data_IF_192921646803
#
_entry.id   IF_192921646803
#
_cell.length_a   1.000
_cell.length_b   1.000
_cell.length_c   1.000
_cell.angle_alpha   90.00
_cell.angle_beta   90.00
_cell.angle_gamma   90.00
#
_symmetry.space_group_name_H-M   'P 1'
#
loop_
_entity.id
_entity.type
_entity.pdbx_description
1 polymer ?
2 non-polymer ?
3 non-polymer ?
4 non-polymer ?
5 non-polymer ?
6 non-polymer ?
7 water ?
#
# COMPACT_ATOMS: atom_id res chain seq x y z
N UNK A 5 13.90 -24.36 -0.77
CA UNK A 5 13.97 -22.89 -1.10
C UNK A 5 12.58 -22.32 -1.37
N UNK A 6 11.86 -22.92 -2.32
CA UNK A 6 10.43 -22.65 -2.53
C UNK A 6 9.68 -22.88 -1.21
N UNK A 7 9.90 -24.05 -0.60
CA UNK A 7 9.27 -24.37 0.68
C UNK A 7 9.60 -23.34 1.78
N UNK A 8 10.82 -22.82 1.74
CA UNK A 8 11.31 -21.90 2.77
C UNK A 8 10.90 -20.45 2.50
N UNK A 9 10.97 -20.03 1.23
CA UNK A 9 10.72 -18.65 0.81
C UNK A 9 9.52 -18.44 -0.13
N UNK A 10 9.03 -19.51 -0.75
CA UNK A 10 7.96 -19.39 -1.72
C UNK A 10 8.45 -18.89 -3.06
N UNK A 11 9.75 -18.79 -3.22
CA UNK A 11 10.38 -18.33 -4.45
C UNK A 11 11.74 -19.06 -4.56
N UNK A 12 12.21 -19.29 -5.79
CA UNK A 12 13.61 -19.73 -6.00
C UNK A 12 14.57 -18.53 -5.79
N UNK A 13 15.78 -18.83 -5.28
CA UNK A 13 16.81 -17.78 -5.03
C UNK A 13 18.20 -18.43 -5.13
N UNK A 14 19.16 -17.71 -5.71
CA UNK A 14 20.57 -18.16 -5.81
C UNK A 14 21.31 -17.83 -4.51
N UNK A 15 20.77 -16.90 -3.70
CA UNK A 15 21.32 -16.66 -2.36
C UNK A 15 20.27 -16.63 -1.26
N UNK A 16 19.98 -17.84 -0.80
CA UNK A 16 19.04 -18.12 0.26
C UNK A 16 19.45 -17.45 1.54
N UNK A 17 20.76 -17.47 1.84
CA UNK A 17 21.27 -16.94 3.09
C UNK A 17 21.11 -15.40 3.21
N UNK A 18 21.40 -14.69 2.14
CA UNK A 18 21.14 -13.27 2.06
C UNK A 18 19.67 -12.91 2.13
N UNK A 19 18.81 -13.69 1.44
CA UNK A 19 17.37 -13.48 1.49
C UNK A 19 16.84 -13.69 2.92
N UNK A 20 17.22 -14.83 3.52
CA UNK A 20 16.88 -15.14 4.90
C UNK A 20 17.36 -14.07 5.88
N UNK A 21 18.56 -13.52 5.70
CA UNK A 21 19.04 -12.44 6.60
C UNK A 21 18.10 -11.21 6.49
N UNK A 22 17.73 -10.84 5.27
CA UNK A 22 16.82 -9.68 5.10
C UNK A 22 15.47 -9.94 5.74
N UNK A 23 14.99 -11.18 5.60
CA UNK A 23 13.66 -11.50 6.14
C UNK A 23 13.67 -11.55 7.65
N UNK A 24 14.84 -11.54 8.29
CA UNK A 24 14.89 -11.37 9.75
C UNK A 24 14.20 -10.09 10.20
N UNK A 25 14.17 -9.09 9.33
CA UNK A 25 13.48 -7.83 9.61
C UNK A 25 11.98 -7.80 9.21
N UNK A 26 11.39 -8.94 8.91
CA UNK A 26 9.98 -9.02 8.47
C UNK A 26 9.02 -8.25 9.33
N UNK A 27 9.20 -8.32 10.66
CA UNK A 27 8.25 -7.66 11.58
C UNK A 27 8.65 -6.22 11.92
N UNK A 28 9.58 -5.67 11.15
CA UNK A 28 10.15 -4.35 11.44
C UNK A 28 9.89 -3.31 10.36
N UNK A 29 9.62 -2.07 10.81
CA UNK A 29 9.43 -0.95 9.89
C UNK A 29 10.68 -0.78 9.07
N UNK A 30 11.83 -1.13 9.64
CA UNK A 30 13.08 -1.00 8.95
C UNK A 30 13.47 -2.02 7.91
N UNK A 31 12.61 -3.02 7.66
CA UNK A 31 12.82 -3.93 6.55
C UNK A 31 13.19 -3.19 5.26
N UNK A 32 14.17 -3.73 4.55
CA UNK A 32 14.54 -3.21 3.27
C UNK A 32 13.99 -4.06 2.07
N UNK A 33 12.88 -3.61 1.48
CA UNK A 33 12.20 -4.38 0.47
C UNK A 33 12.96 -4.40 -0.87
N UNK A 34 13.79 -3.42 -1.11
CA UNK A 34 14.63 -3.41 -2.30
C UNK A 34 15.65 -4.56 -2.25
N UNK A 35 16.18 -4.86 -1.08
CA UNK A 35 17.10 -5.98 -0.91
C UNK A 35 16.37 -7.30 -1.06
N UNK A 36 15.17 -7.35 -0.51
CA UNK A 36 14.34 -8.54 -0.66
C UNK A 36 14.11 -8.82 -2.13
N UNK A 37 13.78 -7.79 -2.93
CA UNK A 37 13.65 -7.95 -4.37
C UNK A 37 14.94 -8.54 -4.97
N UNK A 38 16.08 -7.95 -4.60
CA UNK A 38 17.38 -8.33 -5.16
C UNK A 38 17.80 -9.75 -4.87
N UNK A 39 17.33 -10.34 -3.77
CA UNK A 39 17.65 -11.72 -3.46
C UNK A 39 16.53 -12.72 -3.74
N UNK A 40 15.47 -12.28 -4.38
CA UNK A 40 14.37 -13.15 -4.68
C UNK A 40 14.10 -13.20 -6.17
N UNK A 41 15.09 -12.86 -6.99
CA UNK A 41 14.93 -12.82 -8.47
C UNK A 41 13.79 -11.90 -8.86
N UNK A 42 13.76 -10.76 -8.18
CA UNK A 42 12.75 -9.77 -8.41
C UNK A 42 11.30 -10.32 -8.25
N UNK A 43 11.10 -11.17 -7.26
CA UNK A 43 9.78 -11.58 -6.81
C UNK A 43 9.43 -11.05 -5.40
N UNK A 44 9.57 -9.73 -5.17
CA UNK A 44 9.34 -9.23 -3.81
C UNK A 44 7.93 -9.47 -3.26
N UNK A 45 6.90 -9.41 -4.11
CA UNK A 45 5.53 -9.57 -3.61
C UNK A 45 5.21 -11.01 -3.20
N UNK A 46 5.56 -11.97 -4.02
CA UNK A 46 5.35 -13.38 -3.68
C UNK A 46 6.16 -13.75 -2.43
N UNK A 47 7.40 -13.32 -2.44
CA UNK A 47 8.30 -13.57 -1.33
C UNK A 47 7.77 -13.02 0.00
N UNK A 48 7.53 -11.72 0.03
CA UNK A 48 7.05 -11.07 1.25
C UNK A 48 5.66 -11.59 1.69
N UNK A 49 4.75 -11.88 0.76
CA UNK A 49 3.42 -12.39 1.15
C UNK A 49 3.54 -13.79 1.77
N UNK A 50 4.38 -14.62 1.14
CA UNK A 50 4.62 -15.97 1.69
C UNK A 50 5.19 -15.88 3.13
N UNK A 51 6.19 -15.01 3.31
CA UNK A 51 6.82 -14.78 4.61
C UNK A 51 5.79 -14.30 5.64
N UNK A 52 4.97 -13.32 5.26
CA UNK A 52 3.96 -12.75 6.16
C UNK A 52 2.95 -13.81 6.54
N UNK A 53 2.46 -14.55 5.54
CA UNK A 53 1.44 -15.57 5.79
C UNK A 53 1.94 -16.71 6.70
N UNK A 54 3.19 -17.15 6.48
CA UNK A 54 3.83 -18.13 7.39
C UNK A 54 3.95 -17.56 8.82
N UNK A 55 4.48 -16.35 8.94
CA UNK A 55 4.63 -15.68 10.23
C UNK A 55 3.33 -15.62 11.02
N UNK A 56 2.25 -15.25 10.35
CA UNK A 56 0.97 -15.12 11.01
C UNK A 56 0.15 -16.37 11.09
N UNK A 57 0.68 -17.51 10.60
CA UNK A 57 -0.10 -18.79 10.56
C UNK A 57 -1.43 -18.71 9.80
N UNK A 58 -1.54 -17.80 8.85
CA UNK A 58 -2.77 -17.56 8.10
C UNK A 58 -3.10 -18.70 7.17
N UNK A 59 -2.10 -19.41 6.66
CA UNK A 59 -2.37 -20.55 5.80
C UNK A 59 -2.99 -21.68 6.62
N UNK A 60 -2.60 -21.80 7.90
CA UNK A 60 -3.17 -22.83 8.81
C UNK A 60 -4.60 -22.42 9.22
N UNK A 61 -4.75 -21.19 9.71
CA UNK A 61 -6.01 -20.70 10.20
C UNK A 61 -7.11 -20.84 9.17
N UNK A 62 -6.80 -20.45 7.94
CA UNK A 62 -7.76 -20.43 6.83
C UNK A 62 -7.66 -21.56 5.84
N UNK A 63 -6.84 -22.57 6.17
CA UNK A 63 -6.69 -23.76 5.34
C UNK A 63 -6.36 -23.44 3.89
N UNK A 64 -5.38 -22.57 3.73
CA UNK A 64 -4.98 -22.16 2.41
C UNK A 64 -3.78 -23.01 2.03
N UNK A 65 -3.89 -23.77 0.95
CA UNK A 65 -2.71 -24.53 0.50
C UNK A 65 -1.57 -23.59 0.21
N UNK A 66 -0.36 -23.94 0.67
CA UNK A 66 0.83 -23.15 0.38
C UNK A 66 1.17 -23.14 -1.10
N UNK A 67 0.96 -24.28 -1.76
CA UNK A 67 1.20 -24.35 -3.22
C UNK A 67 0.23 -23.41 -3.98
N UNK A 68 -1.06 -23.48 -3.65
CA UNK A 68 -2.08 -22.64 -4.31
C UNK A 68 -1.80 -21.15 -4.09
N UNK A 69 -1.37 -20.83 -2.88
CA UNK A 69 -0.90 -19.51 -2.49
C UNK A 69 0.25 -18.99 -3.35
N UNK A 70 1.27 -19.81 -3.53
CA UNK A 70 2.40 -19.44 -4.41
C UNK A 70 1.92 -19.20 -5.83
N UNK A 71 1.13 -20.12 -6.36
CA UNK A 71 0.49 -19.96 -7.69
C UNK A 71 -0.30 -18.66 -7.85
N UNK A 72 -1.21 -18.35 -6.91
CA UNK A 72 -1.95 -17.09 -6.99
C UNK A 72 -1.02 -15.87 -6.94
N UNK A 73 -0.12 -15.86 -5.96
CA UNK A 73 0.78 -14.73 -5.77
C UNK A 73 1.66 -14.49 -6.98
N UNK A 74 2.13 -15.56 -7.62
CA UNK A 74 2.95 -15.39 -8.82
C UNK A 74 2.17 -14.73 -9.95
N UNK A 75 0.94 -15.18 -10.18
CA UNK A 75 0.13 -14.54 -11.24
C UNK A 75 -0.21 -13.10 -10.79
N UNK A 76 -0.49 -12.90 -9.51
CA UNK A 76 -0.81 -11.53 -9.05
C UNK A 76 0.41 -10.63 -9.32
N UNK A 77 1.60 -11.12 -8.97
CA UNK A 77 2.81 -10.31 -9.15
C UNK A 77 3.08 -10.09 -10.63
N UNK A 78 2.77 -11.10 -11.47
CA UNK A 78 2.93 -10.94 -12.91
C UNK A 78 2.03 -9.83 -13.44
N UNK A 79 0.90 -9.57 -12.76
CA UNK A 79 -0.09 -8.56 -13.22
C UNK A 79 0.25 -7.15 -12.81
N UNK A 80 1.33 -6.98 -12.04
CA UNK A 80 1.97 -5.67 -11.82
C UNK A 80 2.96 -5.40 -12.96
N UNK A 81 3.01 -4.18 -13.47
CA UNK A 81 3.84 -3.89 -14.67
C UNK A 81 5.24 -3.49 -14.26
N UNK A 82 6.20 -4.29 -14.68
CA UNK A 82 7.64 -4.06 -14.47
C UNK A 82 8.16 -2.72 -15.04
N UNK A 83 7.57 -2.27 -16.11
CA UNK A 83 7.93 -1.02 -16.73
C UNK A 83 7.18 0.19 -16.20
N UNK A 84 6.42 0.04 -15.12
CA UNK A 84 5.84 1.19 -14.49
C UNK A 84 6.79 1.48 -13.35
N UNK A 85 7.25 2.72 -13.27
CA UNK A 85 8.37 3.05 -12.38
C UNK A 85 8.09 2.87 -10.83
N UNK A 86 6.91 3.26 -10.37
CA UNK A 86 6.58 3.14 -8.96
C UNK A 86 5.53 2.13 -8.66
N UNK A 87 4.39 2.22 -9.36
CA UNK A 87 3.24 1.31 -9.14
C UNK A 87 3.43 -0.08 -9.71
N UNK A 88 4.44 -0.76 -9.20
CA UNK A 88 4.83 -2.11 -9.66
C UNK A 88 4.84 -3.05 -8.43
N UNK A 89 5.31 -4.28 -8.55
CA UNK A 89 5.17 -5.26 -7.46
C UNK A 89 5.97 -4.90 -6.22
N UNK A 90 7.00 -4.06 -6.35
CA UNK A 90 7.84 -3.68 -5.21
C UNK A 90 7.06 -2.78 -4.28
N UNK A 91 6.29 -1.85 -4.86
CA UNK A 91 5.41 -1.01 -4.07
C UNK A 91 4.32 -1.84 -3.43
N UNK A 92 3.71 -2.79 -4.14
CA UNK A 92 2.71 -3.68 -3.51
C UNK A 92 3.30 -4.44 -2.34
N UNK A 93 4.51 -4.96 -2.54
CA UNK A 93 5.19 -5.68 -1.49
C UNK A 93 5.44 -4.79 -0.27
N UNK A 94 5.88 -3.57 -0.53
CA UNK A 94 6.08 -2.61 0.54
C UNK A 94 4.82 -2.33 1.36
N UNK A 95 3.71 -2.05 0.68
CA UNK A 95 2.44 -1.79 1.35
C UNK A 95 1.97 -3.02 2.19
N UNK A 96 2.16 -4.22 1.65
CA UNK A 96 1.78 -5.42 2.33
C UNK A 96 2.65 -5.62 3.58
N UNK A 97 3.94 -5.38 3.48
CA UNK A 97 4.82 -5.57 4.62
C UNK A 97 4.61 -4.46 5.65
N UNK A 98 4.37 -3.24 5.16
CA UNK A 98 4.07 -2.11 6.04
C UNK A 98 2.75 -2.30 6.76
N UNK A 99 1.74 -2.83 6.08
CA UNK A 99 0.45 -3.20 6.71
C UNK A 99 0.65 -4.29 7.76
N UNK A 100 1.49 -5.26 7.44
CA UNK A 100 1.85 -6.32 8.38
C UNK A 100 2.44 -5.77 9.68
N UNK A 101 3.33 -4.76 9.59
CA UNK A 101 3.89 -4.17 10.81
C UNK A 101 2.79 -3.36 11.56
N UNK A 102 2.06 -2.54 10.84
CA UNK A 102 1.03 -1.69 11.49
C UNK A 102 0.02 -2.57 12.24
N UNK A 103 -0.29 -3.75 11.72
CA UNK A 103 -1.27 -4.64 12.40
C UNK A 103 -0.80 -5.08 13.78
N UNK A 104 0.52 -5.10 13.98
CA UNK A 104 1.12 -5.53 15.22
C UNK A 104 1.42 -4.39 16.14
N UNK A 105 0.94 -3.18 15.84
CA UNK A 105 1.15 -2.06 16.78
C UNK A 105 0.51 -2.38 18.16
N UNK A 106 1.28 -2.15 19.28
CA UNK A 106 0.76 -2.60 20.62
C UNK A 106 -0.65 -2.11 20.96
N UNK A 107 -0.96 -0.87 20.60
CA UNK A 107 -2.32 -0.32 20.82
C UNK A 107 -3.45 -1.08 20.13
N UNK A 108 -3.12 -1.90 19.12
CA UNK A 108 -4.15 -2.72 18.43
C UNK A 108 -4.15 -4.21 18.80
N UNK A 109 -3.43 -4.56 19.86
CA UNK A 109 -3.30 -5.95 20.21
C UNK A 109 -4.66 -6.63 20.44
N UNK A 110 -4.90 -7.76 19.72
CA UNK A 110 -6.12 -8.59 19.83
C UNK A 110 -7.39 -7.90 19.43
N UNK A 111 -7.28 -6.70 18.84
CA UNK A 111 -8.44 -5.92 18.41
C UNK A 111 -9.15 -6.54 17.21
N UNK A 112 -8.39 -7.07 16.25
CA UNK A 112 -8.94 -7.50 14.94
C UNK A 112 -9.16 -8.99 14.92
N UNK A 113 -10.15 -9.43 14.15
CA UNK A 113 -10.32 -10.84 13.91
C UNK A 113 -9.24 -11.34 12.95
N UNK A 114 -9.05 -12.64 12.93
CA UNK A 114 -8.11 -13.24 11.95
C UNK A 114 -8.52 -12.98 10.51
N UNK A 115 -9.83 -12.97 10.26
CA UNK A 115 -10.34 -12.69 8.90
C UNK A 115 -10.05 -11.24 8.50
N UNK A 116 -10.23 -10.33 9.45
CA UNK A 116 -9.85 -8.92 9.27
C UNK A 116 -8.36 -8.74 8.92
N UNK A 117 -7.51 -9.43 9.66
CA UNK A 117 -6.09 -9.43 9.41
C UNK A 117 -5.76 -9.94 7.98
N UNK A 118 -6.36 -11.09 7.63
CA UNK A 118 -6.26 -11.68 6.29
C UNK A 118 -6.68 -10.70 5.23
N UNK A 119 -7.81 -9.99 5.48
CA UNK A 119 -8.37 -9.08 4.52
C UNK A 119 -7.47 -7.89 4.28
N UNK A 120 -6.88 -7.35 5.35
CA UNK A 120 -6.01 -6.19 5.21
C UNK A 120 -4.75 -6.46 4.42
N UNK A 121 -4.09 -7.57 4.73
CA UNK A 121 -2.86 -7.94 4.03
C UNK A 121 -3.12 -8.32 2.57
N UNK A 122 -4.17 -9.10 2.30
CA UNK A 122 -4.62 -9.38 0.91
C UNK A 122 -4.93 -8.09 0.15
N UNK A 123 -5.68 -7.18 0.78
CA UNK A 123 -5.96 -5.88 0.15
C UNK A 123 -4.69 -5.13 -0.21
N UNK A 124 -3.77 -5.05 0.75
CA UNK A 124 -2.47 -4.46 0.51
C UNK A 124 -1.78 -5.07 -0.75
N UNK A 125 -1.75 -6.39 -0.81
CA UNK A 125 -1.14 -7.10 -1.96
C UNK A 125 -1.77 -6.75 -3.30
N UNK A 126 -3.08 -6.61 -3.34
CA UNK A 126 -3.77 -6.43 -4.64
C UNK A 126 -4.05 -4.94 -4.99
N UNK A 127 -3.76 -4.01 -4.06
CA UNK A 127 -4.38 -2.69 -4.14
C UNK A 127 -4.00 -1.86 -5.34
N UNK A 128 -2.89 -2.18 -6.03
CA UNK A 128 -2.43 -1.48 -7.25
C UNK A 128 -2.21 -2.41 -8.46
N UNK A 129 -2.76 -3.63 -8.44
CA UNK A 129 -2.52 -4.57 -9.52
C UNK A 129 -2.97 -4.03 -10.91
N UNK A 130 -2.12 -4.23 -11.91
CA UNK A 130 -2.39 -3.77 -13.26
C UNK A 130 -2.46 -2.27 -13.36
N UNK A 131 -1.71 -1.58 -12.51
CA UNK A 131 -1.67 -0.13 -12.64
C UNK A 131 -0.97 0.21 -13.94
N UNK A 132 -1.57 1.08 -14.78
CA UNK A 132 -0.92 1.45 -16.08
C UNK A 132 0.19 2.52 -15.98
N UNK A 133 0.40 3.08 -14.82
CA UNK A 133 1.42 4.10 -14.62
C UNK A 133 0.96 5.50 -14.99
N UNK A 134 -0.34 5.68 -15.10
CA UNK A 134 -0.94 6.98 -15.32
C UNK A 134 -2.08 7.10 -14.26
N UNK A 135 -2.37 8.31 -13.83
CA UNK A 135 -3.33 8.60 -12.76
C UNK A 135 -4.80 8.49 -13.21
N UNK A 136 -5.69 8.42 -12.23
CA UNK A 136 -7.16 8.48 -12.46
C UNK A 136 -7.55 9.67 -13.32
N UNK A 137 -6.98 10.83 -13.00
CA UNK A 137 -7.33 12.05 -13.69
C UNK A 137 -6.91 11.98 -15.13
N UNK A 138 -5.73 11.45 -15.39
CA UNK A 138 -5.27 11.22 -16.78
C UNK A 138 -6.27 10.36 -17.54
N UNK A 139 -6.72 9.27 -16.90
CA UNK A 139 -7.65 8.35 -17.54
C UNK A 139 -9.00 9.01 -17.82
N UNK A 140 -9.44 9.89 -16.93
CA UNK A 140 -10.67 10.67 -17.11
C UNK A 140 -10.46 11.67 -18.26
N UNK A 141 -9.37 12.45 -18.18
CA UNK A 141 -9.08 13.50 -19.17
C UNK A 141 -8.85 12.96 -20.58
N UNK A 142 -8.30 11.76 -20.72
CA UNK A 142 -8.08 11.16 -22.02
C UNK A 142 -9.26 10.29 -22.51
N UNK A 143 -10.43 10.38 -21.86
CA UNK A 143 -11.58 9.59 -22.30
C UNK A 143 -11.28 8.10 -22.37
N UNK A 144 -10.56 7.57 -21.39
CA UNK A 144 -10.11 6.19 -21.44
C UNK A 144 -11.27 5.21 -21.29
N UNK A 145 -11.08 4.00 -21.78
CA UNK A 145 -12.05 2.94 -21.56
C UNK A 145 -12.30 2.66 -20.07
N UNK A 146 -11.25 2.67 -19.26
CA UNK A 146 -11.42 2.41 -17.84
C UNK A 146 -12.30 3.46 -17.19
N UNK A 147 -12.06 4.74 -17.51
CA UNK A 147 -12.88 5.82 -16.96
C UNK A 147 -14.35 5.73 -17.45
N UNK A 148 -14.54 5.30 -18.69
CA UNK A 148 -15.88 5.09 -19.24
C UNK A 148 -16.58 3.91 -18.53
N UNK A 149 -15.81 2.87 -18.27
CA UNK A 149 -16.33 1.71 -17.54
C UNK A 149 -16.79 2.07 -16.12
N UNK A 150 -15.96 2.85 -15.42
CA UNK A 150 -16.15 3.12 -14.00
C UNK A 150 -16.74 4.46 -13.67
N UNK A 151 -17.27 5.17 -14.69
CA UNK A 151 -17.97 6.42 -14.42
C UNK A 151 -17.15 7.40 -13.58
N UNK A 152 -15.86 7.49 -13.93
CA UNK A 152 -14.92 8.49 -13.37
C UNK A 152 -14.62 8.38 -11.87
N UNK A 153 -15.21 7.39 -11.18
CA UNK A 153 -15.12 7.29 -9.71
C UNK A 153 -14.18 6.15 -9.33
N UNK A 154 -13.09 6.50 -8.64
CA UNK A 154 -12.12 5.52 -8.16
C UNK A 154 -11.83 4.53 -9.29
N UNK A 155 -11.44 5.06 -10.44
CA UNK A 155 -11.37 4.26 -11.65
C UNK A 155 -10.37 3.11 -11.49
N UNK A 156 -9.12 3.42 -11.20
CA UNK A 156 -8.11 2.35 -11.03
C UNK A 156 -8.36 1.47 -9.83
N UNK A 157 -8.86 2.04 -8.74
CA UNK A 157 -9.06 1.26 -7.51
C UNK A 157 -10.13 0.20 -7.74
N UNK A 158 -11.21 0.56 -8.45
CA UNK A 158 -12.18 -0.44 -8.87
C UNK A 158 -11.52 -1.49 -9.77
N UNK A 159 -10.62 -1.05 -10.66
CA UNK A 159 -9.96 -1.96 -11.58
C UNK A 159 -9.03 -2.89 -10.83
N UNK A 160 -8.27 -2.36 -9.87
CA UNK A 160 -7.34 -3.23 -9.09
C UNK A 160 -8.11 -4.35 -8.39
N UNK A 161 -9.26 -3.97 -7.83
CA UNK A 161 -10.13 -4.92 -7.15
C UNK A 161 -10.63 -5.97 -8.12
N UNK A 162 -11.19 -5.56 -9.27
CA UNK A 162 -11.72 -6.53 -10.26
C UNK A 162 -10.63 -7.51 -10.73
N UNK A 163 -9.44 -7.02 -11.00
CA UNK A 163 -8.34 -7.90 -11.44
C UNK A 163 -7.96 -8.85 -10.31
N UNK A 164 -7.82 -8.34 -9.08
CA UNK A 164 -7.42 -9.16 -7.96
C UNK A 164 -8.37 -10.31 -7.69
N UNK A 165 -9.66 -10.00 -7.67
CA UNK A 165 -10.68 -11.01 -7.49
C UNK A 165 -10.83 -11.95 -8.68
N UNK A 166 -10.67 -11.45 -9.90
CA UNK A 166 -10.79 -12.29 -11.08
C UNK A 166 -9.68 -13.36 -11.12
N UNK A 167 -8.47 -13.00 -10.68
CA UNK A 167 -7.39 -13.98 -10.65
C UNK A 167 -7.70 -15.19 -9.77
N UNK A 168 -8.59 -15.01 -8.80
CA UNK A 168 -8.96 -16.11 -7.90
C UNK A 168 -9.77 -17.15 -8.61
N UNK A 169 -10.38 -16.76 -9.73
CA UNK A 169 -11.20 -17.67 -10.50
C UNK A 169 -10.41 -18.39 -11.53
N UNK A 170 -9.10 -18.13 -11.67
CA UNK A 170 -8.28 -18.96 -12.55
C UNK A 170 -8.06 -20.35 -11.94
N UNK A 171 -7.97 -21.38 -12.80
CA UNK A 171 -7.70 -22.73 -12.31
C UNK A 171 -6.47 -22.72 -11.43
N UNK A 172 -6.51 -23.51 -10.37
CA UNK A 172 -5.40 -23.63 -9.41
C UNK A 172 -5.03 -22.36 -8.67
N UNK A 173 -5.87 -21.31 -8.74
CA UNK A 173 -5.56 -20.02 -8.06
C UNK A 173 -6.47 -19.67 -6.86
N UNK A 174 -7.45 -20.51 -6.53
CA UNK A 174 -8.42 -20.08 -5.54
C UNK A 174 -8.00 -20.36 -4.13
N UNK A 175 -7.20 -19.45 -3.61
CA UNK A 175 -6.66 -19.56 -2.28
C UNK A 175 -7.71 -19.53 -1.19
N UNK A 176 -8.94 -19.08 -1.50
CA UNK A 176 -9.99 -19.02 -0.49
C UNK A 176 -11.02 -20.13 -0.58
N UNK A 177 -10.73 -21.19 -1.34
CA UNK A 177 -11.65 -22.28 -1.53
C UNK A 177 -12.16 -22.86 -0.21
N UNK A 178 -11.28 -22.98 0.78
CA UNK A 178 -11.66 -23.63 2.03
C UNK A 178 -12.34 -22.71 3.06
N UNK A 179 -12.45 -21.41 2.79
CA UNK A 179 -13.28 -20.54 3.63
C UNK A 179 -14.73 -20.96 3.52
N UNK A 180 -15.52 -20.68 4.53
CA UNK A 180 -16.96 -20.81 4.46
C UNK A 180 -17.53 -19.72 3.54
N UNK A 181 -18.76 -19.94 3.06
CA UNK A 181 -19.44 -18.90 2.25
C UNK A 181 -19.45 -17.58 3.01
N UNK A 182 -19.85 -17.60 4.28
CA UNK A 182 -19.94 -16.37 5.08
C UNK A 182 -18.58 -15.70 5.18
N UNK A 183 -17.54 -16.48 5.45
CA UNK A 183 -16.19 -15.92 5.49
C UNK A 183 -15.80 -15.24 4.15
N UNK A 184 -16.05 -15.92 3.05
CA UNK A 184 -15.73 -15.39 1.71
C UNK A 184 -16.44 -14.07 1.51
N UNK A 185 -17.73 -14.04 1.86
CA UNK A 185 -18.56 -12.84 1.74
C UNK A 185 -18.00 -11.67 2.53
N UNK A 186 -17.71 -11.90 3.81
CA UNK A 186 -17.18 -10.85 4.68
C UNK A 186 -15.80 -10.37 4.17
N UNK A 187 -14.95 -11.31 3.82
CA UNK A 187 -13.62 -10.99 3.29
C UNK A 187 -13.72 -10.07 2.04
N UNK A 188 -14.61 -10.43 1.11
CA UNK A 188 -14.78 -9.67 -0.11
C UNK A 188 -15.14 -8.21 0.19
N UNK A 189 -16.12 -8.05 1.04
CA UNK A 189 -16.63 -6.77 1.49
C UNK A 189 -15.53 -5.90 2.08
N UNK A 190 -14.75 -6.50 2.98
CA UNK A 190 -13.67 -5.77 3.67
C UNK A 190 -12.55 -5.37 2.72
N UNK A 191 -12.15 -6.29 1.84
CA UNK A 191 -11.13 -5.96 0.83
C UNK A 191 -11.55 -4.83 -0.11
N UNK A 192 -12.79 -4.87 -0.59
CA UNK A 192 -13.35 -3.83 -1.46
C UNK A 192 -13.31 -2.50 -0.73
N UNK A 193 -13.78 -2.48 0.51
CA UNK A 193 -13.74 -1.27 1.35
C UNK A 193 -12.33 -0.66 1.42
N UNK A 194 -11.36 -1.48 1.81
CA UNK A 194 -9.99 -0.99 2.01
C UNK A 194 -9.34 -0.49 0.70
N UNK A 195 -9.53 -1.22 -0.41
CA UNK A 195 -8.83 -0.84 -1.65
C UNK A 195 -9.45 0.43 -2.17
N UNK A 196 -10.78 0.53 -2.06
CA UNK A 196 -11.44 1.78 -2.52
C UNK A 196 -11.02 2.98 -1.70
N UNK A 197 -10.68 2.76 -0.42
CA UNK A 197 -10.17 3.82 0.43
C UNK A 197 -8.70 4.23 0.10
N UNK A 198 -8.01 3.50 -0.79
CA UNK A 198 -6.69 3.94 -1.25
C UNK A 198 -6.72 4.97 -2.40
N UNK A 199 -7.90 5.33 -2.88
CA UNK A 199 -8.07 6.42 -3.85
C UNK A 199 -7.59 7.67 -3.16
N UNK A 200 -6.49 8.23 -3.65
CA UNK A 200 -5.89 9.39 -2.99
C UNK A 200 -6.81 10.60 -2.95
N UNK A 201 -7.74 10.71 -3.88
CA UNK A 201 -8.67 11.82 -3.90
C UNK A 201 -9.63 11.80 -2.69
N UNK A 202 -9.76 10.63 -2.00
CA UNK A 202 -10.52 10.49 -0.77
C UNK A 202 -9.70 10.83 0.51
N UNK A 203 -8.41 11.14 0.37
CA UNK A 203 -7.51 11.41 1.49
C UNK A 203 -8.07 12.38 2.52
N UNK A 204 -8.51 13.56 2.07
CA UNK A 204 -9.01 14.57 3.00
C UNK A 204 -10.26 14.11 3.75
N UNK A 205 -11.20 13.47 3.05
CA UNK A 205 -12.43 13.11 3.69
C UNK A 205 -12.20 11.92 4.58
N UNK A 206 -11.30 11.05 4.17
CA UNK A 206 -10.89 9.93 5.00
C UNK A 206 -10.21 10.40 6.33
N UNK A 207 -9.26 11.35 6.22
CA UNK A 207 -8.58 11.93 7.40
C UNK A 207 -9.59 12.64 8.35
N UNK A 208 -10.52 13.40 7.78
CA UNK A 208 -11.57 14.08 8.57
C UNK A 208 -12.35 13.06 9.37
N UNK A 209 -12.82 12.02 8.70
CA UNK A 209 -13.53 10.94 9.44
C UNK A 209 -12.65 10.25 10.48
N UNK A 210 -11.36 10.10 10.20
CA UNK A 210 -10.47 9.45 11.18
C UNK A 210 -10.27 10.32 12.44
N UNK A 211 -10.06 11.61 12.24
CA UNK A 211 -9.94 12.52 13.37
C UNK A 211 -11.21 12.44 14.22
N UNK A 212 -12.36 12.37 13.55
CA UNK A 212 -13.62 12.31 14.25
C UNK A 212 -13.63 11.08 15.14
N UNK A 213 -13.20 9.96 14.56
CA UNK A 213 -13.07 8.72 15.30
C UNK A 213 -12.10 8.82 16.46
N UNK A 214 -10.95 9.43 16.19
CA UNK A 214 -9.88 9.54 17.20
C UNK A 214 -10.26 10.43 18.41
N UNK A 215 -11.10 11.44 18.17
CA UNK A 215 -11.71 12.22 19.26
C UNK A 215 -12.43 11.35 20.28
N UNK A 216 -13.03 10.25 19.80
CA UNK A 216 -13.86 9.38 20.63
C UNK A 216 -13.10 8.17 21.13
N UNK A 217 -11.79 8.05 20.87
CA UNK A 217 -11.07 6.82 21.23
C UNK A 217 -11.05 6.61 22.74
N UNK A 218 -11.12 5.34 23.17
CA UNK A 218 -10.93 4.94 24.57
C UNK A 218 -9.94 3.80 24.56
N UNK A 219 -9.15 3.71 25.62
CA UNK A 219 -8.18 2.64 25.77
C UNK A 219 -8.30 1.99 27.12
N UNK A 220 -7.80 0.77 27.17
CA UNK A 220 -7.65 0.06 28.44
C UNK A 220 -6.56 0.72 29.22
N UNK A 221 -6.45 0.34 30.49
CA UNK A 221 -5.38 0.84 31.35
C UNK A 221 -3.97 0.44 30.84
N UNK A 222 -3.92 -0.58 29.97
CA UNK A 222 -2.69 -0.99 29.28
C UNK A 222 -2.41 -0.30 27.94
N UNK A 223 -3.25 0.66 27.53
CA UNK A 223 -3.02 1.38 26.26
C UNK A 223 -3.62 0.73 25.03
N UNK A 224 -4.44 -0.29 25.20
CA UNK A 224 -5.05 -1.00 24.07
C UNK A 224 -6.40 -0.37 23.68
N UNK A 225 -6.52 -0.05 22.42
CA UNK A 225 -7.73 0.54 21.92
C UNK A 225 -8.96 -0.34 22.12
N UNK A 226 -10.07 0.29 22.49
CA UNK A 226 -11.36 -0.39 22.63
C UNK A 226 -12.21 0.05 21.43
N UNK A 227 -12.43 -0.87 20.50
CA UNK A 227 -13.24 -0.59 19.31
C UNK A 227 -14.62 -1.26 19.46
N UNK A 228 -15.73 -0.50 19.24
CA UNK A 228 -17.06 -0.98 19.68
C UNK A 228 -17.67 -2.04 18.78
N UNK A 229 -17.27 -2.06 17.52
CA UNK A 229 -17.97 -2.85 16.55
C UNK A 229 -17.20 -2.89 15.24
N UNK A 230 -17.71 -3.68 14.32
CA UNK A 230 -17.19 -3.77 12.97
C UNK A 230 -16.92 -2.40 12.32
N UNK A 231 -17.92 -1.53 12.35
CA UNK A 231 -17.84 -0.19 11.78
C UNK A 231 -16.56 0.55 12.17
N UNK A 232 -16.23 0.54 13.46
CA UNK A 232 -15.01 1.16 13.99
C UNK A 232 -13.75 0.39 13.51
N UNK A 233 -13.81 -0.94 13.54
CA UNK A 233 -12.67 -1.76 13.09
C UNK A 233 -12.31 -1.54 11.63
N UNK A 234 -13.31 -1.53 10.74
CA UNK A 234 -13.00 -1.42 9.32
C UNK A 234 -12.54 0.02 9.04
N UNK A 235 -13.07 0.97 9.80
CA UNK A 235 -12.56 2.32 9.67
C UNK A 235 -11.06 2.43 10.00
N UNK A 236 -10.60 1.73 11.03
CA UNK A 236 -9.17 1.76 11.36
C UNK A 236 -8.36 1.05 10.28
N UNK A 237 -8.84 -0.10 9.84
CA UNK A 237 -8.19 -0.85 8.74
C UNK A 237 -8.07 -0.09 7.41
N UNK A 238 -9.12 0.57 6.95
CA UNK A 238 -9.05 1.50 5.77
C UNK A 238 -7.96 2.48 5.94
N UNK A 239 -7.92 3.10 7.11
CA UNK A 239 -6.95 4.14 7.36
C UNK A 239 -5.56 3.53 7.47
N UNK A 240 -5.47 2.33 8.03
CA UNK A 240 -4.17 1.64 8.14
C UNK A 240 -3.55 1.39 6.80
N UNK A 241 -4.35 0.88 5.88
CA UNK A 241 -3.87 0.63 4.55
C UNK A 241 -3.51 1.91 3.81
N UNK A 242 -4.33 2.95 3.95
CA UNK A 242 -3.97 4.27 3.39
C UNK A 242 -2.61 4.77 3.91
N UNK A 243 -2.42 4.67 5.22
CA UNK A 243 -1.15 5.05 5.83
C UNK A 243 -0.02 4.22 5.24
N UNK A 244 -0.21 2.89 5.13
CA UNK A 244 0.85 2.05 4.53
C UNK A 244 1.14 2.54 3.09
N UNK A 245 0.11 2.99 2.39
CA UNK A 245 0.29 3.50 0.99
C UNK A 245 1.00 4.87 0.93
N UNK A 246 0.98 5.63 2.06
CA UNK A 246 1.72 6.88 2.18
C UNK A 246 2.77 6.77 3.30
N UNK A 247 3.49 5.65 3.33
CA UNK A 247 4.50 5.41 4.34
C UNK A 247 5.90 5.71 3.84
N UNK A 248 6.11 5.87 2.53
CA UNK A 248 7.49 6.00 2.00
C UNK A 248 8.27 7.08 2.78
N UNK A 249 7.62 8.23 3.08
CA UNK A 249 8.37 9.27 3.76
C UNK A 249 8.72 8.96 5.24
N UNK A 250 8.15 7.91 5.81
CA UNK A 250 8.38 7.50 7.20
C UNK A 250 9.41 6.41 7.30
N UNK A 251 9.99 6.03 6.18
CA UNK A 251 11.05 5.04 6.18
C UNK A 251 12.40 5.77 6.25
N UNK A 252 13.47 5.02 6.34
CA UNK A 252 14.81 5.61 6.38
C UNK A 252 14.99 6.47 5.14
N UNK A 253 15.77 7.54 5.26
CA UNK A 253 16.02 8.46 4.15
C UNK A 253 16.50 7.71 2.91
N UNK A 254 17.44 6.78 3.10
CA UNK A 254 17.93 5.95 2.01
C UNK A 254 16.80 5.29 1.20
N UNK A 255 15.77 4.80 1.89
CA UNK A 255 14.66 4.13 1.21
C UNK A 255 13.71 5.16 0.60
N UNK A 256 13.37 6.20 1.37
CA UNK A 256 12.50 7.27 0.94
C UNK A 256 13.00 7.89 -0.36
N UNK A 257 14.30 8.17 -0.44
CA UNK A 257 14.83 8.79 -1.64
C UNK A 257 14.68 7.94 -2.90
N UNK A 258 14.83 6.64 -2.76
CA UNK A 258 14.59 5.69 -3.84
C UNK A 258 13.12 5.68 -4.24
N UNK A 259 12.20 5.72 -3.28
CA UNK A 259 10.77 5.83 -3.59
C UNK A 259 10.42 7.08 -4.34
N UNK A 260 10.95 8.20 -3.86
CA UNK A 260 10.74 9.49 -4.51
C UNK A 260 11.25 9.46 -5.95
N UNK A 261 12.47 8.99 -6.18
CA UNK A 261 12.95 8.90 -7.56
C UNK A 261 11.97 8.14 -8.49
N UNK A 262 11.41 7.04 -7.99
CA UNK A 262 10.50 6.19 -8.75
C UNK A 262 9.15 6.87 -9.06
N UNK A 263 8.54 7.53 -8.09
CA UNK A 263 7.25 8.16 -8.32
C UNK A 263 7.40 9.40 -9.22
N UNK A 264 8.54 10.10 -9.09
CA UNK A 264 8.84 11.20 -10.00
C UNK A 264 8.99 10.69 -11.44
N UNK A 265 9.77 9.61 -11.63
CA UNK A 265 9.92 9.04 -12.96
C UNK A 265 8.54 8.65 -13.53
N UNK A 266 7.68 8.04 -12.70
CA UNK A 266 6.34 7.68 -13.14
C UNK A 266 5.52 8.89 -13.56
N UNK A 267 5.49 9.93 -12.74
CA UNK A 267 4.77 11.16 -13.08
C UNK A 267 5.35 11.79 -14.35
N UNK A 268 6.68 11.84 -14.45
CA UNK A 268 7.32 12.46 -15.61
C UNK A 268 6.99 11.70 -16.87
N UNK A 269 6.93 10.36 -16.78
CA UNK A 269 6.50 9.56 -17.94
C UNK A 269 5.06 9.86 -18.35
N UNK A 270 4.15 10.12 -17.42
CA UNK A 270 2.79 10.54 -17.77
C UNK A 270 2.78 11.93 -18.40
N UNK A 271 3.59 12.84 -17.87
CA UNK A 271 3.67 14.19 -18.40
C UNK A 271 4.18 14.22 -19.82
N UNK A 272 5.10 13.31 -20.14
CA UNK A 272 5.59 13.15 -21.52
C UNK A 272 4.45 12.63 -22.43
N UNK A 273 3.53 11.82 -21.89
CA UNK A 273 2.37 11.36 -22.66
C UNK A 273 1.49 12.56 -22.95
N UNK A 274 1.17 13.28 -21.91
CA UNK A 274 0.32 14.43 -21.97
C UNK A 274 0.87 15.46 -22.98
N UNK A 275 2.18 15.73 -22.90
CA UNK A 275 2.86 16.66 -23.81
C UNK A 275 2.69 16.22 -25.27
N UNK A 276 2.96 14.95 -25.55
CA UNK A 276 2.84 14.38 -26.90
C UNK A 276 1.46 14.53 -27.48
N UNK A 277 0.45 14.45 -26.61
CA UNK A 277 -0.95 14.60 -27.03
C UNK A 277 -1.43 16.05 -27.02
N UNK A 278 -0.54 17.02 -26.81
CA UNK A 278 -0.95 18.43 -26.77
C UNK A 278 -1.81 18.78 -25.58
N UNK A 279 -1.79 17.95 -24.54
CA UNK A 279 -2.54 18.27 -23.33
C UNK A 279 -1.72 19.17 -22.39
N UNK A 280 -2.41 19.85 -21.50
CA UNK A 280 -1.79 20.56 -20.40
C UNK A 280 -1.10 19.48 -19.54
N UNK A 281 0.14 19.72 -19.12
CA UNK A 281 0.88 18.77 -18.29
C UNK A 281 0.37 18.90 -16.90
N UNK A 282 0.02 17.77 -16.29
CA UNK A 282 -0.55 17.75 -14.95
C UNK A 282 0.47 18.15 -13.87
N UNK A 283 -0.02 18.68 -12.75
CA UNK A 283 0.92 18.98 -11.67
C UNK A 283 1.84 17.79 -11.27
N UNK A 284 3.13 18.09 -11.13
CA UNK A 284 4.18 17.13 -10.74
C UNK A 284 4.72 16.32 -11.90
N UNK A 285 4.13 16.48 -13.09
CA UNK A 285 4.41 15.61 -14.23
C UNK A 285 5.30 16.21 -15.30
N UNK A 286 5.69 17.47 -15.14
CA UNK A 286 6.54 18.16 -16.12
C UNK A 286 8.00 18.11 -15.67
N UNK A 287 8.78 17.25 -16.28
CA UNK A 287 10.20 17.14 -15.95
C UNK A 287 10.99 18.43 -16.10
N UNK A 288 10.56 19.30 -17.00
CA UNK A 288 11.32 20.56 -17.26
C UNK A 288 11.13 21.62 -16.23
N UNK A 289 10.04 21.57 -15.45
CA UNK A 289 9.82 22.57 -14.40
C UNK A 289 9.64 21.97 -13.00
N UNK A 290 10.02 20.71 -12.81
CA UNK A 290 9.76 20.02 -11.54
C UNK A 290 10.66 20.65 -10.46
N UNK A 291 10.23 20.65 -9.21
CA UNK A 291 11.10 21.03 -8.10
C UNK A 291 10.86 19.97 -7.02
N UNK A 292 11.61 18.89 -7.15
CA UNK A 292 11.35 17.65 -6.40
C UNK A 292 11.45 17.83 -4.89
N UNK A 293 12.46 18.60 -4.44
CA UNK A 293 12.72 18.70 -3.00
C UNK A 293 11.63 19.51 -2.33
N UNK A 294 11.27 20.61 -2.96
CA UNK A 294 10.21 21.49 -2.49
C UNK A 294 8.85 20.80 -2.43
N UNK A 295 8.55 20.04 -3.48
CA UNK A 295 7.30 19.28 -3.53
C UNK A 295 7.23 18.24 -2.44
N UNK A 296 8.32 17.54 -2.12
CA UNK A 296 8.30 16.58 -0.98
C UNK A 296 8.03 17.27 0.34
N UNK A 297 8.64 18.43 0.57
CA UNK A 297 8.40 19.18 1.79
C UNK A 297 6.89 19.55 1.93
N UNK A 298 6.29 20.06 0.86
CA UNK A 298 4.86 20.35 0.84
C UNK A 298 3.97 19.11 0.99
N UNK A 299 4.34 18.03 0.32
CA UNK A 299 3.69 16.71 0.50
C UNK A 299 3.67 16.26 1.96
N UNK A 300 4.85 16.29 2.58
CA UNK A 300 4.95 15.96 3.97
C UNK A 300 4.12 16.89 4.84
N UNK A 301 4.34 18.20 4.70
CA UNK A 301 3.71 19.16 5.62
C UNK A 301 2.17 19.24 5.51
N UNK A 302 1.63 18.99 4.31
CA UNK A 302 0.18 19.15 4.05
C UNK A 302 -0.61 17.84 3.94
N UNK A 303 0.05 16.77 3.53
CA UNK A 303 -0.65 15.49 3.33
C UNK A 303 -0.18 14.39 4.27
N UNK A 304 1.13 14.08 4.26
CA UNK A 304 1.64 12.88 4.96
C UNK A 304 1.74 13.08 6.48
N UNK A 305 2.24 14.25 6.89
CA UNK A 305 2.29 14.51 8.35
C UNK A 305 0.97 14.59 9.04
N UNK A 306 0.03 15.39 8.53
CA UNK A 306 -1.30 15.44 9.14
C UNK A 306 -1.93 14.06 9.30
N UNK A 307 -1.78 13.20 8.31
CA UNK A 307 -2.30 11.83 8.39
C UNK A 307 -1.59 11.05 9.49
N UNK A 308 -0.26 11.02 9.45
CA UNK A 308 0.50 10.25 10.44
C UNK A 308 0.36 10.79 11.86
N UNK A 309 0.15 12.08 12.00
CA UNK A 309 -0.09 12.68 13.32
C UNK A 309 -1.40 12.15 13.92
N UNK A 310 -2.44 12.03 13.09
CA UNK A 310 -3.74 11.49 13.51
C UNK A 310 -3.61 9.99 13.84
N UNK A 311 -2.96 9.26 12.95
CA UNK A 311 -2.63 7.84 13.24
C UNK A 311 -1.88 7.71 14.56
N UNK A 312 -0.82 8.51 14.74
CA UNK A 312 -0.01 8.45 15.95
C UNK A 312 -0.82 8.74 17.21
N UNK A 313 -1.75 9.69 17.08
CA UNK A 313 -2.67 10.06 18.15
C UNK A 313 -3.49 8.82 18.52
N UNK A 314 -4.07 8.13 17.53
CA UNK A 314 -4.84 6.88 17.75
C UNK A 314 -4.08 5.79 18.49
N UNK A 315 -2.85 5.50 18.07
CA UNK A 315 -2.07 4.38 18.63
C UNK A 315 -1.01 4.85 19.67
N UNK A 316 -1.20 6.06 20.19
CA UNK A 316 -0.28 6.67 21.11
C UNK A 316 0.19 5.66 22.17
N UNK A 317 1.51 5.54 22.41
CA UNK A 317 2.69 6.23 21.83
C UNK A 317 3.44 5.47 20.75
N UNK A 318 2.79 4.46 20.19
CA UNK A 318 3.45 3.45 19.38
C UNK A 318 4.14 4.01 18.13
N UNK A 319 3.64 5.13 17.62
CA UNK A 319 4.05 5.63 16.30
C UNK A 319 4.96 6.89 16.40
N UNK A 320 5.51 7.18 17.59
CA UNK A 320 6.35 8.37 17.74
C UNK A 320 7.60 8.28 16.89
N UNK A 321 8.21 7.10 16.82
CA UNK A 321 9.43 6.88 16.01
C UNK A 321 9.16 7.22 14.54
N UNK A 322 7.96 6.87 14.09
CA UNK A 322 7.57 7.09 12.70
C UNK A 322 7.47 8.58 12.45
N UNK A 323 6.78 9.29 13.34
CA UNK A 323 6.68 10.73 13.26
C UNK A 323 8.06 11.41 13.29
N UNK A 324 8.98 10.90 14.10
CA UNK A 324 10.31 11.50 14.21
C UNK A 324 11.11 11.33 12.90
N UNK A 325 10.98 10.17 12.28
CA UNK A 325 11.63 9.89 11.01
C UNK A 325 11.04 10.80 9.93
N UNK A 326 9.72 10.91 9.91
CA UNK A 326 9.07 11.75 8.93
C UNK A 326 9.55 13.22 9.01
N UNK A 327 9.56 13.76 10.22
CA UNK A 327 10.12 15.10 10.47
C UNK A 327 11.57 15.21 10.00
N UNK A 328 12.37 14.20 10.31
CA UNK A 328 13.80 14.22 9.98
C UNK A 328 14.00 14.25 8.44
N UNK A 329 13.24 13.40 7.75
CA UNK A 329 13.25 13.37 6.29
C UNK A 329 12.76 14.69 5.69
N UNK A 330 11.79 15.31 6.34
CA UNK A 330 11.29 16.59 5.86
C UNK A 330 12.41 17.60 5.92
N UNK A 331 13.15 17.57 7.02
CA UNK A 331 14.27 18.43 7.24
C UNK A 331 15.37 18.25 6.22
N UNK A 332 15.65 17.01 5.87
CA UNK A 332 16.62 16.73 4.79
C UNK A 332 16.19 17.29 3.47
N UNK A 333 14.96 16.97 3.02
CA UNK A 333 14.50 17.54 1.74
C UNK A 333 14.50 19.05 1.75
N UNK A 334 14.07 19.64 2.86
CA UNK A 334 14.06 21.07 2.98
C UNK A 334 15.49 21.66 2.78
N UNK A 335 16.51 21.00 3.33
CA UNK A 335 17.88 21.46 3.24
C UNK A 335 18.43 21.34 1.78
N UNK A 336 17.75 20.55 0.93
CA UNK A 336 18.19 20.26 -0.42
C UNK A 336 17.45 21.06 -1.47
N UNK A 337 16.50 21.90 -1.05
CA UNK A 337 15.84 22.83 -1.96
C UNK A 337 16.93 23.79 -2.48
N UNK A 338 17.16 23.85 -3.80
CA UNK A 338 18.22 24.75 -4.30
C UNK A 338 17.96 26.25 -4.03
N UNK A 339 19.03 27.01 -3.84
CA UNK A 339 18.93 28.48 -3.84
C UNK A 339 18.93 28.96 -5.28
N UNK A 352 0.48 25.35 -4.76
CA UNK A 352 -0.14 24.54 -3.71
C UNK A 352 -1.35 23.79 -4.26
N UNK A 353 -2.07 24.41 -5.18
CA UNK A 353 -3.28 23.82 -5.77
C UNK A 353 -3.04 22.43 -6.37
N UNK A 354 -1.98 22.28 -7.16
CA UNK A 354 -1.67 20.99 -7.79
C UNK A 354 -1.34 19.88 -6.79
N UNK A 355 -0.69 20.25 -5.67
CA UNK A 355 -0.48 19.30 -4.57
C UNK A 355 -1.79 18.83 -4.02
N UNK A 356 -2.51 19.75 -3.41
CA UNK A 356 -3.69 19.44 -2.63
C UNK A 356 -4.76 18.76 -3.47
N UNK A 357 -4.82 19.12 -4.76
CA UNK A 357 -5.86 18.61 -5.67
C UNK A 357 -5.84 17.07 -5.92
N UNK A 358 -4.68 16.45 -5.95
CA UNK A 358 -4.62 14.96 -6.03
C UNK A 358 -5.18 14.28 -4.77
N UNK A 359 -5.37 15.03 -3.69
CA UNK A 359 -5.76 14.47 -2.41
C UNK A 359 -7.11 14.92 -1.91
N UNK A 360 -7.90 15.56 -2.77
CA UNK A 360 -9.28 15.90 -2.39
C UNK A 360 -10.24 15.77 -3.56
N UNK A 361 -11.52 15.88 -3.21
CA UNK A 361 -12.70 16.03 -4.11
C UNK A 361 -13.30 14.67 -4.45
X LIG B 1 4.23 12.13 -3.92
X LIG B 1 5.75 10.65 -2.99
X LIG B 1 4.81 9.62 -3.22
X LIG B 1 2.67 15.47 -4.93
X LIG B 1 -1.23 10.36 -9.08
X LIG B 1 -2.03 10.55 -8.14
X LIG B 1 -2.78 11.50 -8.09
X LIG B 1 -2.18 9.53 -7.03
X LIG B 1 -0.88 9.44 -6.22
X LIG B 1 -0.46 10.51 -5.40
X LIG B 1 0.72 10.37 -4.60
X LIG B 1 -0.16 8.27 -6.23
X LIG B 1 0.97 8.13 -5.47
X LIG B 1 1.44 9.16 -4.66
X LIG B 1 2.63 8.97 -3.98
X LIG B 1 3.55 9.94 -3.78
X LIG B 1 5.10 8.20 -2.82
X LIG B 1 4.40 7.91 -1.49
X LIG B 1 7.09 10.33 -2.33
X LIG B 1 5.45 11.89 -3.33
X LIG B 1 3.31 11.16 -4.11
X LIG B 1 3.83 13.44 -4.24
X LIG B 1 4.57 14.58 -3.98
X LIG B 1 3.89 15.75 -4.39
X LIG B 1 2.35 13.81 -4.93
X LIG B 1 1.51 16.72 -5.56
X LIG C 1 -3.30 3.19 -6.04
X LIG D 1 -0.32 1.97 -3.73
X LIG E 1 5.23 -8.09 -14.47
X LIG F 1 11.45 -12.75 11.78
X LIG F 1 10.24 -12.29 12.36
X LIG F 1 11.12 -13.91 10.86
X LIG F 1 11.53 -13.60 9.54
X LIG G 1 -11.45 -21.57 7.14
X LIG G 1 -12.73 -21.59 7.76
X LIG G 1 -10.90 -22.99 6.96
X LIG G 1 -11.30 -23.82 8.05
X LIG H 1 -11.86 -9.58 17.72
X LIG H 1 -11.08 -9.82 18.88
X LIG H 1 -13.33 -9.58 18.09
X LIG H 1 -14.07 -8.71 17.22
#
# INVERSE_FOLDING_TARGET
GSHMSISRFGVNTENEDHLAKELEDLNKWGLNIFNVAGYSHNRPLTCIMYAIFQERDLLKTFRISSDTFITYMMTLEDHYHSDVAYHNSLHAADVAQSTHVLLSTPALDAVFTDLEILAAIFAAAIHDVDHPGVSNQFLINTNSELALMYNDESVLENHHLAVGFKLLQEEHCDIFMNLTKKQRQTLRKMVIDMVLATDMSKHMSLLADLKTMVETKKVTSSGVLLLDNYTDRIQVLRNMVHCADLSNPTKSLELYRQWTDRIMEEFFQQGDKERERGMEISPMCDKHTASVEKSQVGFIDYIVHPLWETWADLVQPDAQDILDTLEDNRNWYQSMIPQSPSPPLDEQNRDCQGLMEKFQFELTLDEEDSEG
19T C2 C4 C5 C9 O26 C24 O25 C23 C20 C19 C18 C21 C22 C17 N16 C6 C14 C15 C13 N3 N7 C7 C11 C10 S8 CL1
MG MG
ZN ZN
NA NA
EDO C1 O1 C2 O2
EDO C1 O1 C2 O2
EDO C1 O1 C2 O2
#
